data_IF_693865995639
#
_entry.id   IF_693865995639
#
_cell.length_a   1.000
_cell.length_b   1.000
_cell.length_c   1.000
_cell.angle_alpha   90.00
_cell.angle_beta   90.00
_cell.angle_gamma   90.00
#
_symmetry.space_group_name_H-M   'P 1'
#
loop_
_entity.id
_entity.type
_entity.pdbx_description
1 polymer ?
#
# COMPACT_ATOMS: atom_id res chain seq x y z
N UNK A 1 -33.54 -15.67 -0.39
CA UNK A 1 -34.03 -14.16 -0.81
C UNK A 1 -33.35 -12.93 -0.08
N UNK A 2 -32.82 -13.39 1.02
CA UNK A 2 -31.90 -12.01 1.82
C UNK A 2 -30.71 -11.39 1.10
N UNK A 3 -30.34 -11.90 -0.02
CA UNK A 3 -29.12 -11.52 -0.26
C UNK A 3 -29.31 -10.30 -0.86
N UNK A 4 -29.90 -10.02 -1.87
CA UNK A 4 -30.20 -9.14 -2.82
C UNK A 4 -30.70 -7.63 -2.48
N UNK A 5 -31.63 -7.65 -1.06
CA UNK A 5 -31.84 -6.60 -0.59
C UNK A 5 -31.03 -5.97 0.54
N UNK A 6 -29.99 -6.88 1.28
CA UNK A 6 -28.78 -6.73 1.78
C UNK A 6 -28.02 -5.59 0.94
N UNK A 7 -27.91 -6.29 -0.18
CA UNK A 7 -26.69 -5.54 -1.21
C UNK A 7 -27.06 -3.79 -2.02
N UNK A 8 -28.47 -4.13 -2.10
CA UNK A 8 -29.42 -3.06 -2.63
C UNK A 8 -29.33 -1.70 -1.48
N UNK A 9 -29.27 -1.97 -0.19
CA UNK A 9 -29.07 -1.28 1.15
C UNK A 9 -27.72 -0.75 1.30
N UNK A 10 -26.82 -1.82 1.19
CA UNK A 10 -25.74 -1.42 1.41
C UNK A 10 -24.56 -0.74 0.15
N UNK A 11 -25.46 -0.32 -1.15
CA UNK A 11 -25.01 0.07 -2.60
C UNK A 11 -25.80 1.91 -1.89
N UNK A 12 -26.39 1.96 -0.53
CA UNK A 12 -26.75 3.55 -0.36
C UNK A 12 -26.24 4.22 0.39
N UNK A 13 -25.88 3.55 1.40
CA UNK A 13 -25.02 4.22 2.66
C UNK A 13 -23.83 5.05 2.30
N UNK A 14 -23.67 6.00 3.18
CA UNK A 14 -22.70 7.41 2.84
C UNK A 14 -21.22 6.70 3.20
N UNK A 15 -20.14 6.82 2.89
CA UNK A 15 -18.90 6.69 3.97
C UNK A 15 -18.40 4.94 3.26
N UNK A 16 -19.29 4.44 2.29
CA UNK A 16 -18.93 2.80 1.62
C UNK A 16 -17.13 3.13 1.57
N UNK A 17 -16.32 3.53 1.17
CA UNK A 17 -15.20 3.45 0.78
C UNK A 17 -14.30 3.17 2.16
N UNK A 18 -14.45 4.52 3.00
CA UNK A 18 -14.09 4.13 4.28
C UNK A 18 -14.56 3.10 5.00
N UNK A 19 -15.75 2.82 5.16
CA UNK A 19 -16.04 1.13 5.52
C UNK A 19 -15.37 -0.20 5.36
N UNK A 20 -14.41 0.04 3.99
CA UNK A 20 -13.95 -1.18 3.55
C UNK A 20 -12.41 -1.01 4.07
N UNK A 21 -11.85 0.60 4.19
CA UNK A 21 -10.47 0.73 4.56
C UNK A 21 -10.22 -0.24 6.25
N UNK A 22 -8.51 0.12 6.13
CA UNK A 22 -7.88 -0.36 7.27
C UNK A 22 -8.02 -2.04 7.65
N UNK A 23 -9.12 -2.87 6.89
CA UNK A 23 -10.17 -4.18 6.71
C UNK A 23 -11.29 -4.08 7.73
N UNK A 24 -12.02 -2.73 7.12
CA UNK A 24 -13.39 -2.77 7.99
C UNK A 24 -13.15 -2.16 9.20
N UNK A 25 -12.08 -1.50 9.73
CA UNK A 25 -11.84 -1.07 10.66
C UNK A 25 -12.12 0.57 10.49
N UNK A 26 -11.63 0.99 9.48
CA UNK A 26 -10.90 2.33 9.32
C UNK A 26 -9.79 2.57 9.90
N UNK A 27 -8.55 2.45 8.78
CA UNK A 27 -7.41 3.56 9.71
C UNK A 27 -7.65 5.11 9.38
N UNK A 28 -8.28 5.79 10.25
CA UNK A 28 -8.29 7.21 10.74
C UNK A 28 -7.50 8.22 10.54
N UNK A 29 -6.07 8.05 11.04
CA UNK A 29 -5.02 8.92 10.40
C UNK A 29 -3.76 8.33 11.06
N UNK A 30 -2.92 8.67 10.95
CA UNK A 30 -1.11 8.08 11.64
C UNK A 30 -0.93 9.23 12.97
N UNK A 31 -0.72 9.08 13.66
CA UNK A 31 -0.07 9.46 14.87
C UNK A 31 1.44 9.85 15.10
N UNK A 32 1.03 11.14 14.15
CA UNK A 32 2.84 11.87 13.74
C UNK A 32 2.35 13.24 13.77
N UNK A 33 3.35 14.06 13.58
CA UNK A 33 3.73 15.39 13.68
C UNK A 33 3.48 15.57 12.13
N UNK A 34 3.53 17.41 11.89
CA UNK A 34 3.21 17.80 10.40
C UNK A 34 4.44 17.17 9.70
N UNK A 35 5.75 17.25 9.79
CA UNK A 35 6.73 16.82 8.93
C UNK A 35 6.89 15.30 8.72
N UNK A 36 6.12 14.48 9.88
CA UNK A 36 6.09 13.26 9.59
C UNK A 36 5.05 13.33 8.76
N UNK A 37 3.62 13.65 8.11
CA UNK A 37 2.77 13.57 7.48
C UNK A 37 3.57 13.54 5.99
N UNK A 38 4.03 15.14 6.07
CA UNK A 38 5.14 15.37 5.05
C UNK A 38 5.79 14.19 4.32
N UNK A 39 7.03 13.97 5.45
CA UNK A 39 7.82 12.92 4.43
C UNK A 39 7.52 11.72 4.27
N UNK A 40 5.85 11.32 4.35
CA UNK A 40 4.95 10.07 4.12
C UNK A 40 4.34 10.62 2.60
N UNK A 41 4.49 12.19 2.23
CA UNK A 41 3.98 12.50 0.84
C UNK A 41 5.05 12.11 -0.43
N UNK A 42 4.93 10.94 -1.35
CA UNK A 42 6.01 10.71 -2.28
C UNK A 42 6.53 11.69 -3.28
N UNK A 43 5.72 12.99 -2.60
CA UNK A 43 6.16 14.42 -4.11
C UNK A 43 5.31 15.17 -3.68
N UNK A 44 5.58 16.40 -3.77
CA UNK A 44 4.96 17.68 -3.92
C UNK A 44 4.42 17.82 -2.32
N UNK A 45 5.13 17.30 -1.37
CA UNK A 45 4.60 17.61 -0.05
C UNK A 45 4.68 18.63 0.69
N UNK A 46 5.34 19.44 -0.01
CA UNK A 46 5.27 21.28 0.35
C UNK A 46 3.66 21.92 -0.26
N UNK A 47 2.98 21.11 -1.15
CA UNK A 47 1.89 22.05 -1.34
C UNK A 47 0.73 21.28 -0.12
N UNK A 48 1.22 20.48 0.47
CA UNK A 48 -0.40 20.32 1.91
C UNK A 48 0.22 20.85 3.20
N UNK A 49 1.31 21.53 3.12
CA UNK A 49 1.90 22.19 4.54
C UNK A 49 0.90 22.91 4.89
N UNK A 50 0.26 24.12 4.13
CA UNK A 50 -0.91 24.79 4.98
C UNK A 50 -2.01 23.95 5.31
N UNK A 51 -2.31 22.59 4.73
CA UNK A 51 -3.58 21.74 5.11
C UNK A 51 -3.38 21.04 6.20
N UNK A 52 -1.77 20.72 6.34
CA UNK A 52 -1.43 19.71 7.60
C UNK A 52 -1.27 20.53 8.88
N UNK A 53 -0.85 21.63 8.67
CA UNK A 53 -0.86 22.65 9.82
C UNK A 53 -1.92 23.41 10.26
N UNK A 54 -2.88 23.10 9.65
CA UNK A 54 -4.84 23.65 9.59
C UNK A 54 -5.36 22.62 10.41
N UNK A 55 -4.71 21.17 10.04
CA UNK A 55 -5.55 20.22 10.60
C UNK A 55 -4.95 19.17 10.36
N UNK A 56 -4.26 19.09 11.28
CA UNK A 56 -3.13 17.53 11.39
C UNK A 56 -4.01 16.53 11.90
N UNK A 57 -2.89 15.48 12.54
CA UNK A 57 -3.45 14.14 13.27
C UNK A 57 -4.34 14.32 14.01
N UNK A 58 -3.34 14.98 15.17
CA UNK A 58 -4.24 15.41 16.51
C UNK A 58 -5.60 15.95 16.38
N UNK A 59 -5.26 16.85 15.35
CA UNK A 59 -6.90 17.63 15.28
C UNK A 59 -7.40 16.93 14.62
N UNK A 60 -7.13 15.79 13.91
CA UNK A 60 -7.95 14.46 13.36
C UNK A 60 -8.79 13.46 14.49
N UNK A 61 -7.45 13.14 15.02
CA UNK A 61 -7.76 12.20 16.44
C UNK A 61 -9.11 12.93 17.13
N UNK A 62 -8.58 14.23 17.79
CA UNK A 62 -9.94 14.89 18.61
C UNK A 62 -11.01 15.72 17.95
N UNK A 63 -10.83 15.54 16.79
CA UNK A 63 -12.49 15.83 16.51
C UNK A 63 -12.97 14.93 16.12
N UNK A 64 -12.95 13.15 16.03
CA UNK A 64 -13.33 11.69 16.00
C UNK A 64 -14.11 11.99 17.67
N UNK A 65 -13.14 11.91 18.28
CA UNK A 65 -13.05 11.88 20.09
C UNK A 65 -14.10 13.07 20.17
N UNK A 66 -14.02 14.02 20.24
CA UNK A 66 -15.35 15.17 20.21
C UNK A 66 -16.49 14.54 19.92
N UNK A 67 -17.24 14.27 18.77
CA UNK A 67 -17.91 13.21 18.75
C UNK A 67 -18.33 12.10 19.09
N UNK A 68 -17.71 11.72 20.15
CA UNK A 68 -17.94 10.28 21.04
C UNK A 68 -17.57 9.28 20.28
N UNK A 69 -16.33 9.12 19.71
CA UNK A 69 -15.61 8.11 18.79
C UNK A 69 -14.51 7.78 19.51
N UNK A 70 -14.38 7.03 20.65
CA UNK A 70 -12.73 6.78 20.96
C UNK A 70 -12.17 6.23 20.18
N UNK A 71 -11.09 6.79 20.09
CA UNK A 71 -9.66 6.09 19.12
C UNK A 71 -8.69 5.52 19.91
N UNK A 72 -7.47 4.51 19.17
CA UNK A 72 -6.68 3.89 19.45
C UNK A 72 -5.56 3.88 18.91
N UNK A 73 -3.85 4.40 19.53
CA UNK A 73 -3.43 4.02 18.07
C UNK A 73 -2.14 2.45 18.79
N UNK A 74 -2.22 2.12 17.28
CA UNK A 74 -1.27 0.65 17.18
C UNK A 74 -0.47 0.72 16.71
N UNK A 75 0.45 -0.09 16.49
CA UNK A 75 1.83 -0.50 15.69
C UNK A 75 1.88 0.42 14.55
N UNK A 76 2.89 1.06 14.32
CA UNK A 76 3.80 1.91 13.45
C UNK A 76 2.41 3.14 13.38
N UNK A 77 1.75 3.55 14.36
CA UNK A 77 0.91 4.94 14.67
C UNK A 77 -0.07 4.87 13.87
N UNK A 78 -0.51 4.06 13.41
CA UNK A 78 -1.87 3.83 12.93
C UNK A 78 -2.75 4.23 13.97
N UNK A 79 -3.74 4.82 13.37
CA UNK A 79 -4.87 5.08 14.61
C UNK A 79 -6.52 4.77 13.85
N UNK A 80 -7.02 3.72 15.41
CA UNK A 80 -8.29 3.32 14.70
C UNK A 80 -9.14 3.43 15.55
N UNK A 81 -10.35 3.23 15.49
CA UNK A 81 -11.46 3.09 16.78
C UNK A 81 -11.36 2.30 17.67
N UNK A 82 -11.94 2.54 18.99
CA UNK A 82 -11.26 1.49 20.11
C UNK A 82 -12.28 0.25 19.55
N UNK A 83 -13.21 0.17 18.85
CA UNK A 83 -14.24 -0.58 18.41
C UNK A 83 -14.05 -1.42 17.41
N UNK A 84 -12.59 -1.46 16.76
CA UNK A 84 -12.51 -1.84 15.68
C UNK A 84 -13.53 -2.12 14.41
N UNK A 85 -14.29 -0.80 14.62
CA UNK A 85 -15.51 -0.45 13.74
C UNK A 85 -15.73 0.77 13.13
N UNK A 86 -15.53 0.43 11.56
CA UNK A 86 -15.49 1.77 10.66
C UNK A 86 -16.44 2.82 10.74
N UNK A 87 -17.67 1.81 10.64
CA UNK A 87 -18.99 2.12 10.91
C UNK A 87 -19.05 3.20 11.88
N UNK A 88 -18.26 3.30 13.19
CA UNK A 88 -18.32 4.38 14.45
C UNK A 88 -18.02 5.34 13.25
N UNK A 89 -16.85 5.67 12.47
CA UNK A 89 -16.62 6.68 12.08
C UNK A 89 -17.27 6.99 11.16
N UNK A 90 -18.25 6.58 10.26
CA UNK A 90 -19.06 6.92 9.20
C UNK A 90 -20.26 7.75 9.96
N UNK A 91 -20.70 6.91 10.87
CA UNK A 91 -21.68 7.47 11.79
C UNK A 91 -21.74 8.42 12.32
N UNK A 92 -20.83 8.64 13.01
CA UNK A 92 -20.30 9.76 13.64
C UNK A 92 -19.92 11.33 12.50
N UNK A 93 -19.75 11.15 11.50
CA UNK A 93 -19.69 12.09 10.54
C UNK A 93 -21.02 12.29 9.67
N UNK A 94 -21.55 11.08 9.79
CA UNK A 94 -22.98 11.21 9.17
C UNK A 94 -23.98 12.35 10.02
N UNK A 95 -23.63 11.75 11.20
CA UNK A 95 -24.54 13.13 12.72
C UNK A 95 -23.80 14.09 12.56
N UNK A 96 -22.42 14.58 12.25
CA UNK A 96 -22.28 15.51 12.67
C UNK A 96 -22.37 16.37 11.40
N UNK A 97 -22.87 16.13 10.45
CA UNK A 97 -23.38 16.93 8.92
C UNK A 97 -24.75 17.04 9.18
N UNK A 98 -25.45 16.72 9.44
CA UNK A 98 -27.21 16.42 9.86
C UNK A 98 -26.62 17.62 10.97
N UNK A 99 -26.34 17.31 11.91
CA UNK A 99 -26.78 18.26 13.00
C UNK A 99 -26.08 19.67 12.82
N UNK A 100 -25.29 19.23 12.06
CA UNK A 100 -24.28 20.76 10.95
C UNK A 100 -25.80 21.45 10.12
N UNK A 101 -26.66 21.46 10.05
CA UNK A 101 -27.66 21.41 8.54
C UNK A 101 -27.84 21.02 7.28
N UNK A 102 -26.27 20.25 6.85
CA UNK A 102 -25.82 19.83 6.03
C UNK A 102 -27.67 19.12 4.97
N UNK A 103 -27.89 18.99 4.00
CA UNK A 103 -29.10 18.03 3.38
C UNK A 103 -28.03 17.12 2.79
N UNK A 104 -28.33 15.56 3.14
CA UNK A 104 -28.29 14.36 2.10
C UNK A 104 -28.84 13.54 1.05
N UNK A 105 -28.24 14.17 -0.07
CA UNK A 105 -29.25 13.68 -0.76
C UNK A 105 -28.20 12.59 -1.61
N UNK A 106 -29.11 11.48 -2.80
CA UNK A 106 -28.83 10.46 -3.06
C UNK A 106 -29.16 10.32 -4.57
N UNK A 107 -28.28 10.69 -5.15
CA UNK A 107 -28.14 10.88 -6.36
C UNK A 107 -26.90 10.88 -6.95
N UNK A 108 -26.99 11.00 -8.67
CA UNK A 108 -25.47 10.87 -9.27
C UNK A 108 -25.51 12.36 -9.88
N UNK A 109 -24.52 13.28 -9.70
CA UNK A 109 -24.13 14.48 -9.95
C UNK A 109 -23.30 14.66 -10.91
N UNK A 110 -23.89 15.37 -12.24
CA UNK A 110 -23.95 14.84 -13.64
C UNK A 110 -23.19 15.99 -14.33
N UNK A 111 -22.90 17.41 -13.63
CA UNK A 111 -22.43 18.36 -14.00
C UNK A 111 -22.20 19.48 -13.18
N UNK A 112 -21.22 20.52 -12.90
CA UNK A 112 -21.41 21.77 -12.42
C UNK A 112 -21.53 22.54 -13.84
N UNK A 113 -22.36 23.72 -13.00
CA UNK A 113 -22.83 24.99 -14.15
C UNK A 113 -22.41 26.10 -13.69
N UNK A 114 -21.49 26.63 -14.67
CA UNK A 114 -20.74 27.98 -14.50
C UNK A 114 -21.36 29.09 -15.29
N UNK A 115 -21.89 30.24 -14.77
CA UNK A 115 -22.00 31.26 -15.19
C UNK A 115 -21.33 32.63 -14.80
N UNK A 116 -21.15 33.43 -15.38
CA UNK A 116 -20.46 34.99 -15.95
C UNK A 116 -19.39 34.86 -14.80
N UNK A 117 -18.46 33.58 -15.44
CA UNK A 117 -17.22 32.70 -14.48
C UNK A 117 -17.35 32.40 -13.31
N UNK A 118 -18.26 31.94 -12.53
CA UNK A 118 -18.47 31.56 -11.79
C UNK A 118 -19.47 30.33 -11.51
N UNK A 119 -19.32 29.65 -10.16
CA UNK A 119 -20.34 28.19 -10.08
C UNK A 119 -22.08 28.88 -9.84
N UNK A 120 -23.00 28.20 -10.38
CA UNK A 120 -24.07 28.21 -10.45
C UNK A 120 -25.11 27.47 -9.63
N UNK A 121 -24.85 26.38 -9.90
CA UNK A 121 -25.42 25.27 -9.89
C UNK A 121 -24.33 24.00 -9.99
N UNK A 122 -25.07 22.97 -9.40
CA UNK A 122 -24.96 21.55 -9.71
C UNK A 122 -25.85 20.95 -9.93
N UNK A 123 -25.99 19.68 -11.07
CA UNK A 123 -26.83 19.32 -11.84
C UNK A 123 -26.70 17.88 -11.22
N UNK A 124 -27.81 17.12 -10.92
CA UNK A 124 -28.09 15.79 -10.58
C UNK A 124 -29.17 15.13 -11.50
N UNK A 125 -29.16 14.17 -11.37
CA UNK A 125 -30.45 13.21 -11.53
C UNK A 125 -31.49 13.65 -11.09
N UNK A 126 -31.46 13.98 -10.45
CA UNK A 126 -32.96 14.57 -9.49
C UNK A 126 -33.03 16.27 -9.91
N UNK A 127 -32.73 16.84 -10.48
CA UNK A 127 -32.76 18.01 -10.82
C UNK A 127 -31.31 19.41 -10.71
N UNK A 128 -31.81 20.75 -10.87
CA UNK A 128 -30.89 21.55 -10.72
C UNK A 128 -30.38 22.05 -9.21
N UNK A 129 -29.48 22.33 -8.67
CA UNK A 129 -29.23 22.61 -7.26
C UNK A 129 -28.84 23.58 -7.53
N UNK A 130 -29.24 25.38 -7.23
CA UNK A 130 -28.51 26.52 -7.38
C UNK A 130 -27.40 26.52 -6.21
N UNK A 131 -26.17 27.30 -6.23
CA UNK A 131 -24.74 27.32 -4.95
C UNK A 131 -23.65 28.26 -5.84
N UNK A 132 -23.25 28.65 -5.06
CA UNK A 132 -22.06 29.47 -5.81
C UNK A 132 -20.66 28.99 -5.10
N UNK A 133 -20.50 28.03 -4.80
CA UNK A 133 -19.38 27.02 -4.53
C UNK A 133 -19.99 25.43 -4.31
N UNK A 134 -18.70 25.12 -5.11
CA UNK A 134 -18.58 23.25 -4.97
C UNK A 134 -17.62 22.58 -4.53
N UNK A 135 -17.29 21.64 -3.76
CA UNK A 135 -16.34 20.90 -3.00
C UNK A 135 -16.38 19.79 -4.31
N UNK A 136 -15.86 19.22 -4.54
CA UNK A 136 -15.60 18.25 -5.48
C UNK A 136 -15.06 17.05 -4.96
N UNK A 137 -15.26 15.93 -4.11
CA UNK A 137 -15.07 15.10 -3.34
C UNK A 137 -15.45 13.82 -3.58
N UNK A 138 -15.36 13.23 -5.11
CA UNK A 138 -15.73 12.82 -5.60
C UNK A 138 -15.23 11.12 -5.48
N UNK A 139 -13.45 10.76 -4.60
CA UNK A 139 -12.89 9.77 -4.71
C UNK A 139 -12.50 9.89 -6.09
N UNK A 140 -11.53 8.98 -6.29
CA UNK A 140 -10.87 8.68 -7.43
C UNK A 140 -11.22 7.00 -8.55
N UNK A 141 -10.60 6.30 -8.79
CA UNK A 141 -10.77 5.28 -9.57
C UNK A 141 -10.72 3.77 -8.87
N UNK A 142 -10.08 3.79 -7.33
CA UNK A 142 -9.63 2.84 -7.03
C UNK A 142 -11.45 2.01 -5.84
N UNK A 143 -11.66 1.15 -5.87
CA UNK A 143 -12.97 0.22 -5.89
C UNK A 143 -13.74 0.77 -6.50
N UNK A 144 -14.35 0.66 -7.64
CA UNK A 144 -15.60 1.65 -8.21
C UNK A 144 -16.51 1.12 -7.80
N UNK A 145 -16.77 -0.18 -7.50
CA UNK A 145 -18.13 -0.76 -6.72
C UNK A 145 -18.53 0.23 -5.37
N UNK A 146 -17.51 0.76 -4.44
CA UNK A 146 -17.68 2.11 -3.60
C UNK A 146 -18.03 3.37 -4.00
N UNK A 147 -18.47 3.63 -5.46
CA UNK A 147 -19.04 4.71 -5.59
C UNK A 147 -17.69 5.49 -6.80
N UNK A 148 -16.37 5.32 -6.45
CA UNK A 148 -15.23 5.90 -7.23
C UNK A 148 -15.31 5.51 -8.73
N UNK A 149 -15.73 6.02 -9.15
CA UNK A 149 -16.15 5.91 -10.89
C UNK A 149 -14.98 6.55 -11.74
N UNK A 150 -14.85 7.52 -11.38
CA UNK A 150 -14.04 8.61 -11.62
C UNK A 150 -14.86 10.12 -12.43
N UNK A 151 -15.54 9.95 -11.96
CA UNK A 151 -16.92 11.05 -12.48
C UNK A 151 -16.54 12.36 -12.15
N UNK A 152 -15.29 12.92 -10.47
CA UNK A 152 -14.90 14.14 -10.54
C UNK A 152 -13.90 14.55 -11.46
N UNK A 153 -13.24 13.50 -12.40
CA UNK A 153 -11.83 14.19 -13.30
C UNK A 153 -12.69 14.50 -14.39
N UNK A 154 -14.03 13.48 -14.78
CA UNK A 154 -14.72 14.36 -15.95
C UNK A 154 -15.28 15.50 -15.72
N UNK A 155 -15.83 15.67 -14.62
CA UNK A 155 -16.72 16.91 -14.32
C UNK A 155 -14.99 17.99 -14.08
N UNK A 156 -14.11 18.10 -13.43
CA UNK A 156 -13.06 18.79 -13.63
C UNK A 156 -12.31 19.24 -15.28
N UNK A 157 -12.31 18.44 -15.94
CA UNK A 157 -12.15 18.52 -17.18
C UNK A 157 -13.13 19.61 -18.16
N UNK A 158 -14.71 18.97 -17.84
CA UNK A 158 -15.58 20.02 -18.46
C UNK A 158 -15.45 21.31 -17.59
N UNK A 159 -14.96 21.18 -16.80
CA UNK A 159 -14.80 22.97 -16.18
C UNK A 159 -13.38 23.75 -16.63
N UNK A 160 -12.81 22.88 -17.25
CA UNK A 160 -11.31 23.46 -17.83
C UNK A 160 -9.84 23.00 -17.23
N UNK A 161 -9.87 22.40 -16.52
CA UNK A 161 -9.43 21.73 -15.69
C UNK A 161 -8.52 20.52 -16.28
N UNK A 162 -6.93 20.98 -16.03
CA UNK A 162 -6.42 19.79 -16.60
C UNK A 162 -5.96 18.81 -15.28
N UNK A 163 -6.43 16.99 -15.52
CA UNK A 163 -5.90 16.22 -15.07
C UNK A 163 -4.97 15.07 -16.02
N UNK A 164 -3.90 15.12 -14.78
CA UNK A 164 -2.76 14.66 -15.42
C UNK A 164 -3.12 12.90 -15.15
N UNK A 165 -2.38 12.44 -16.26
CA UNK A 165 -2.48 10.83 -16.24
C UNK A 165 -2.46 10.35 -15.12
N UNK A 166 -3.40 9.34 -14.66
CA UNK A 166 -4.11 8.74 -13.58
C UNK A 166 -2.91 7.67 -13.44
N UNK A 167 -2.31 7.22 -12.61
CA UNK A 167 -1.46 5.94 -12.16
C UNK A 167 -2.10 5.72 -10.97
N UNK A 168 -1.99 4.08 -10.78
CA UNK A 168 -1.79 3.05 -9.66
C UNK A 168 -0.99 3.80 -8.62
N UNK A 169 -1.16 3.54 -7.35
CA UNK A 169 -0.68 3.78 -5.99
C UNK A 169 -0.68 2.81 -4.91
N UNK A 170 0.00 2.47 -3.93
CA UNK A 170 -0.70 1.54 -3.03
C UNK A 170 -0.60 0.27 -3.63
N UNK A 171 -0.19 -0.28 -4.27
CA UNK A 171 -0.85 -1.48 -5.26
C UNK A 171 0.34 -2.53 -5.25
N UNK A 172 0.22 -3.58 -5.36
CA UNK A 172 0.78 -4.89 -5.51
C UNK A 172 1.95 -4.52 -6.80
N UNK A 173 3.19 -5.25 -7.26
CA UNK A 173 3.81 -4.94 -7.87
C UNK A 173 4.03 -6.26 -8.71
N UNK A 174 3.75 -6.45 -9.85
CA UNK A 174 4.11 -7.47 -10.95
C UNK A 174 5.62 -7.98 -11.43
N UNK A 175 5.71 -8.98 -10.91
CA UNK A 175 7.34 -9.51 -10.92
C UNK A 175 7.22 -9.45 -12.85
N UNK A 176 8.86 -9.30 -13.34
CA UNK A 176 8.90 -9.67 -14.84
C UNK A 176 8.87 -11.18 -15.59
N UNK A 177 9.55 -11.07 -16.88
CA UNK A 177 9.23 -12.57 -17.11
C UNK A 177 10.43 -13.52 -16.65
N UNK A 178 10.35 -14.99 -16.77
CA UNK A 178 11.13 -15.54 -16.19
C UNK A 178 11.23 -15.56 -14.58
N UNK A 179 10.43 -14.61 -13.66
CA UNK A 179 10.43 -14.33 -12.11
C UNK A 179 10.16 -15.78 -11.58
N UNK A 180 10.36 -15.73 -9.96
CA UNK A 180 10.32 -16.58 -9.07
C UNK A 180 9.12 -16.69 -8.22
N UNK A 181 8.08 -15.40 -8.24
CA UNK A 181 7.69 -15.26 -7.07
C UNK A 181 6.15 -16.08 -7.09
N UNK A 182 6.22 -16.77 -8.27
CA UNK A 182 4.75 -17.80 -8.24
C UNK A 182 5.15 -18.69 -7.25
N UNK A 183 6.84 -19.48 -7.32
CA UNK A 183 7.15 -20.48 -6.48
C UNK A 183 6.99 -20.13 -5.26
N UNK A 184 6.86 -18.93 -4.81
CA UNK A 184 6.48 -18.91 -3.29
C UNK A 184 5.45 -18.41 -3.14
N UNK A 185 4.62 -18.21 -3.51
CA UNK A 185 3.38 -17.79 -3.55
C UNK A 185 2.62 -18.36 -2.46
N UNK A 186 2.06 -17.05 -1.52
CA UNK A 186 1.77 -17.26 0.08
C UNK A 186 2.60 -17.35 0.81
N UNK A 187 3.66 -17.28 0.32
CA UNK A 187 4.99 -17.28 1.77
C UNK A 187 4.49 -14.96 1.93
N UNK A 188 4.77 -15.21 3.48
CA UNK A 188 4.85 -14.12 4.19
C UNK A 188 5.85 -14.14 4.62
N UNK A 189 6.68 -12.90 4.63
CA UNK A 189 7.90 -12.92 5.39
C UNK A 189 8.12 -11.25 6.48
N UNK A 190 7.85 -11.43 7.75
CA UNK A 190 7.87 -10.12 8.38
C UNK A 190 9.00 -9.46 9.15
N UNK A 191 10.00 -9.64 9.07
CA UNK A 191 10.87 -9.26 9.01
C UNK A 191 12.18 -8.81 8.01
N UNK A 192 12.16 -8.30 6.83
CA UNK A 192 12.79 -7.81 5.55
C UNK A 192 12.97 -6.52 5.86
N UNK A 193 14.18 -6.26 4.32
CA UNK A 193 14.32 -4.89 4.20
C UNK A 193 14.31 -4.95 3.01
N UNK A 194 13.63 -3.65 2.20
CA UNK A 194 13.27 -3.97 1.11
C UNK A 194 14.16 -2.51 0.14
N UNK A 195 14.90 -2.64 -0.69
CA UNK A 195 14.91 -1.27 -1.70
C UNK A 195 15.03 -1.45 -2.78
N UNK A 196 14.11 0.12 -3.08
CA UNK A 196 13.67 0.17 -4.71
C UNK A 196 14.48 0.71 -5.54
N UNK A 197 14.70 0.01 -6.34
CA UNK A 197 15.59 0.90 -7.72
C UNK A 197 15.02 1.24 -8.71
N UNK A 198 15.14 2.30 -9.73
CA UNK A 198 14.62 3.06 -10.50
C UNK A 198 15.88 3.36 -11.53
N UNK A 199 15.99 2.37 -12.58
CA UNK A 199 17.04 2.18 -13.48
C UNK A 199 18.31 2.19 -12.59
N UNK A 200 18.64 1.61 -11.74
CA UNK A 200 19.90 1.13 -11.17
C UNK A 200 20.12 2.59 -10.10
N UNK A 201 19.20 3.17 -9.75
CA UNK A 201 19.05 4.04 -8.66
C UNK A 201 18.45 3.96 -7.32
N UNK A 202 18.60 3.94 -6.11
CA UNK A 202 18.04 3.49 -5.19
C UNK A 202 17.13 5.05 -4.97
N UNK A 203 15.82 4.99 -4.81
CA UNK A 203 14.87 5.19 -4.61
C UNK A 203 14.20 5.12 -3.28
N UNK A 204 13.98 4.00 -2.91
CA UNK A 204 13.40 4.07 -2.01
C UNK A 204 13.68 2.79 -1.11
N UNK A 205 13.55 2.74 0.59
CA UNK A 205 13.71 1.59 1.30
C UNK A 205 12.64 1.85 2.49
N UNK A 206 12.18 0.54 2.76
CA UNK A 206 11.33 -0.20 3.81
C UNK A 206 11.88 -1.42 4.77
N UNK A 207 11.51 -1.24 6.46
CA UNK A 207 11.00 -2.76 6.49
C UNK A 207 9.94 -2.92 7.52
N UNK A 208 9.77 -4.34 7.39
CA UNK A 208 8.20 -4.97 7.67
C UNK A 208 7.95 -6.32 6.98
N UNK A 209 6.34 -6.15 6.36
CA UNK A 209 6.18 -7.92 6.09
C UNK A 209 5.81 -7.22 4.76
N UNK A 210 6.35 -8.39 3.70
CA UNK A 210 6.53 -8.96 2.36
C UNK A 210 5.50 -9.84 2.04
N UNK A 211 4.46 -9.89 1.23
CA UNK A 211 4.05 -11.35 0.90
C UNK A 211 4.45 -11.44 -0.76
N UNK A 212 4.80 -12.50 -0.98
CA UNK A 212 4.94 -12.98 -2.64
C UNK A 212 3.04 -13.67 -3.39
N UNK A 213 3.10 -13.36 -4.10
CA UNK A 213 1.94 -13.42 -4.90
C UNK A 213 2.16 -14.61 -6.07
N UNK A 214 1.02 -15.19 -6.70
CA UNK A 214 1.37 -16.11 -8.34
C UNK A 214 1.77 -14.83 -9.52
N UNK A 215 1.98 -13.41 -9.21
CA UNK A 215 1.88 -12.33 -10.23
C UNK A 215 3.26 -11.73 -9.61
N UNK A 216 3.79 -11.76 -8.48
CA UNK A 216 4.51 -10.78 -7.85
C UNK A 216 4.73 -10.28 -6.42
N UNK A 217 4.85 -9.31 -6.14
CA UNK A 217 4.91 -8.58 -4.85
C UNK A 217 3.85 -7.96 -4.51
N UNK A 218 3.69 -8.62 -3.14
CA UNK A 218 2.62 -7.54 -2.23
C UNK A 218 3.20 -7.33 -0.66
N UNK A 219 2.30 -6.82 0.04
CA UNK A 219 2.24 -6.71 1.62
C UNK A 219 2.97 -5.26 1.78
N UNK A 220 2.67 -4.60 3.41
CA UNK A 220 2.53 -3.20 3.37
C UNK A 220 3.57 -2.48 2.78
N UNK A 221 5.35 -3.12 3.31
CA UNK A 221 6.47 -2.44 2.79
C UNK A 221 6.39 -2.33 0.98
N UNK A 222 5.54 -3.33 -0.23
CA UNK A 222 5.41 -3.23 -0.99
C UNK A 222 4.12 -2.18 -1.97
N UNK A 223 3.32 -1.88 -1.00
CA UNK A 223 2.50 -1.19 -1.27
C UNK A 223 3.05 0.49 -1.06
N UNK A 224 3.36 0.75 -0.18
CA UNK A 224 4.37 1.90 0.41
C UNK A 224 5.34 1.87 -0.84
N UNK A 225 6.09 1.43 -1.32
CA UNK A 225 7.33 1.03 -2.53
C UNK A 225 6.34 1.48 -3.82
N UNK A 226 5.73 1.33 -4.04
CA UNK A 226 4.75 1.43 -5.32
C UNK A 226 4.50 2.56 -5.34
N UNK A 227 4.19 3.69 -4.76
CA UNK A 227 3.80 4.64 -4.36
C UNK A 227 4.89 5.58 -4.96
N UNK A 228 5.75 5.24 -5.14
CA UNK A 228 7.41 5.93 -5.43
C UNK A 228 8.00 5.83 -6.90
N UNK A 229 6.93 4.72 -7.66
CA UNK A 229 6.76 4.32 -9.24
C UNK A 229 6.42 5.02 -9.78
N UNK A 230 6.77 6.08 -10.64
CA UNK A 230 5.71 7.31 -11.52
C UNK A 230 5.86 7.15 -12.48
N UNK A 231 7.29 6.23 -13.13
CA UNK A 231 7.71 6.65 -14.73
C UNK A 231 7.55 4.85 -15.59
N UNK A 232 6.07 3.88 -14.62
CA UNK A 232 6.41 2.25 -15.28
C UNK A 232 6.31 2.76 -16.55
N UNK A 233 6.63 2.02 -17.42
CA UNK A 233 6.79 1.76 -18.84
C UNK A 233 7.95 2.89 -19.70
N UNK A 234 8.76 3.90 -18.77
CA UNK A 234 9.99 4.40 -19.12
C UNK A 234 10.99 4.00 -18.66
N UNK A 235 11.09 3.45 -17.37
CA UNK A 235 12.04 2.69 -16.41
C UNK A 235 11.87 1.76 -15.80
N UNK A 236 12.96 1.10 -15.93
CA UNK A 236 13.19 -0.06 -15.36
C UNK A 236 12.80 -0.28 -13.60
N UNK A 237 12.21 -1.28 -12.77
CA UNK A 237 12.46 -1.47 -11.37
C UNK A 237 12.58 -2.55 -10.59
N UNK A 238 13.34 -2.57 -9.63
CA UNK A 238 14.17 -3.63 -9.29
C UNK A 238 13.90 -3.40 -7.74
N UNK A 239 13.10 -4.44 -6.88
CA UNK A 239 13.22 -4.47 -5.28
C UNK A 239 14.46 -5.39 -5.13
N UNK A 240 15.33 -5.07 -4.72
CA UNK A 240 15.85 -6.25 -3.46
C UNK A 240 15.79 -6.37 -2.31
N UNK A 241 15.30 -7.11 -2.01
CA UNK A 241 14.90 -8.03 -0.54
C UNK A 241 16.41 -8.47 0.33
N UNK A 242 16.65 -7.77 1.35
CA UNK A 242 17.28 -8.62 2.81
C UNK A 242 16.75 -9.50 3.25
N UNK A 243 17.01 -10.21 3.17
CA UNK A 243 15.82 -11.81 3.45
C UNK A 243 16.39 -11.88 4.80
N UNK A 244 17.77 -10.95 5.52
CA UNK A 244 18.28 -11.20 6.85
C UNK A 244 18.88 -9.93 7.27
N UNK A 245 17.79 -8.94 7.54
CA UNK A 245 18.08 -7.33 7.69
C UNK A 245 19.19 -7.06 9.39
N UNK A 246 18.59 -7.72 10.36
CA UNK A 246 19.53 -7.96 11.57
C UNK A 246 21.05 -8.73 11.78
N UNK A 247 20.59 -8.69 10.21
CA UNK A 247 22.50 -9.74 10.02
C UNK A 247 23.44 -9.00 9.16
N UNK A 248 24.57 -8.62 9.51
CA UNK A 248 25.80 -8.17 8.57
C UNK A 248 26.36 -9.22 7.43
N UNK A 249 26.79 -8.81 6.74
CA UNK A 249 26.90 -9.80 5.66
C UNK A 249 28.40 -11.13 6.40
N UNK A 250 29.38 -10.53 6.77
CA UNK A 250 30.26 -11.11 7.63
C UNK A 250 29.56 -12.29 8.36
N UNK A 251 28.46 -11.58 9.90
CA UNK A 251 27.54 -12.73 10.79
C UNK A 251 26.65 -13.59 9.64
N UNK A 252 26.37 -13.19 9.16
CA UNK A 252 25.40 -14.02 7.75
C UNK A 252 26.56 -15.70 7.42
N UNK A 253 27.52 -14.75 7.36
CA UNK A 253 28.29 -16.11 6.39
C UNK A 253 29.27 -17.00 7.88
N UNK A 254 29.71 -16.53 9.14
CA UNK A 254 29.69 -17.23 10.07
C UNK A 254 28.58 -18.11 10.62
N UNK A 255 27.11 -17.92 10.58
CA UNK A 255 26.27 -18.18 10.88
C UNK A 255 25.99 -19.58 10.20
N UNK A 256 26.19 -19.64 8.18
CA UNK A 256 25.87 -20.28 7.46
C UNK A 256 27.28 -21.68 7.84
N UNK A 257 28.64 -20.42 8.05
CA UNK A 257 29.62 -21.94 8.02
C UNK A 257 29.07 -22.99 9.28
N UNK A 258 28.89 -22.33 10.00
CA UNK A 258 28.38 -23.09 11.31
C UNK A 258 27.63 -23.77 11.51
N UNK A 259 26.37 -23.53 10.33
CA UNK A 259 25.23 -24.51 9.88
C UNK A 259 25.83 -25.79 9.25
N UNK A 260 26.41 -25.49 8.32
CA UNK A 260 27.45 -26.40 7.81
C UNK A 260 28.01 -27.01 8.25
N UNK A 261 28.78 -26.84 8.82
CA UNK A 261 29.19 -27.57 9.74
C UNK A 261 28.94 -28.26 11.01
N UNK A 262 27.59 -28.71 11.59
CA UNK A 262 26.55 -28.98 12.64
C UNK A 262 26.11 -29.82 11.69
N UNK A 263 26.03 -29.92 10.23
CA UNK A 263 25.62 -30.47 9.45
C UNK A 263 26.00 -31.01 7.75
N UNK A 264 27.48 -31.26 8.12
CA UNK A 264 28.93 -31.64 7.16
C UNK A 264 28.34 -32.60 6.05
N UNK A 265 27.24 -33.64 6.23
CA UNK A 265 26.95 -34.86 5.13
C UNK A 265 25.32 -34.49 4.76
N UNK A 266 25.12 -33.27 4.89
CA UNK A 266 23.64 -33.09 4.20
C UNK A 266 24.22 -32.38 2.68
N UNK A 267 22.91 -33.03 1.83
CA UNK A 267 23.12 -31.98 0.41
C UNK A 267 23.06 -30.66 1.03
N UNK A 268 22.87 -29.86 0.03
CA UNK A 268 23.06 -28.23 0.09
C UNK A 268 21.10 -27.87 0.04
N UNK A 269 20.74 -28.55 -0.62
CA UNK A 269 19.46 -28.14 -0.34
C UNK A 269 18.58 -28.23 0.86
N UNK A 270 18.96 -29.37 1.26
CA UNK A 270 19.04 -29.81 2.88
C UNK A 270 18.84 -29.10 3.97
N UNK A 271 19.70 -28.43 3.78
CA UNK A 271 20.69 -27.36 4.79
C UNK A 271 20.63 -26.11 5.21
N UNK A 272 19.11 -25.55 3.92
CA UNK A 272 18.68 -24.22 4.79
C UNK A 272 17.81 -23.93 5.47
N UNK A 273 17.12 -25.18 6.36
CA UNK A 273 15.61 -25.17 6.86
C UNK A 273 16.05 -24.43 8.42
N UNK A 274 17.07 -24.21 8.71
CA UNK A 274 17.48 -23.39 9.96
C UNK A 274 17.42 -21.79 9.67
N UNK A 275 17.44 -21.32 8.20
CA UNK A 275 18.00 -19.91 7.80
C UNK A 275 16.84 -19.14 7.11
N UNK A 276 15.75 -20.35 6.18
CA UNK A 276 15.02 -19.58 5.27
C UNK A 276 13.67 -20.52 5.76
N UNK A 277 12.43 -19.87 4.94
CA UNK A 277 11.38 -20.56 4.89
C UNK A 277 11.50 -21.50 3.71
N UNK A 278 11.18 -22.84 3.92
CA UNK A 278 10.52 -24.02 2.87
C UNK A 278 10.13 -23.66 1.98
N UNK A 279 9.27 -22.98 1.36
CA UNK A 279 9.32 -22.46 0.00
C UNK A 279 10.59 -21.62 -0.83
N UNK A 280 11.17 -21.14 0.38
CA UNK A 280 12.29 -19.93 -0.33
C UNK A 280 13.47 -21.52 -0.96
N UNK A 281 13.52 -21.92 -0.43
CA UNK A 281 14.72 -23.09 -0.32
C UNK A 281 14.98 -23.53 -1.68
N UNK A 282 14.24 -23.82 -2.35
CA UNK A 282 14.21 -24.24 -4.39
C UNK A 282 14.42 -23.28 -5.08
N UNK A 283 14.00 -21.93 -4.45
CA UNK A 283 14.20 -20.88 -5.52
C UNK A 283 16.15 -19.98 -5.14
N UNK A 284 15.84 -19.86 -4.15
CA UNK A 284 17.56 -19.64 -3.72
C UNK A 284 18.61 -20.88 -4.06
N UNK A 285 18.42 -21.96 -4.04
CA UNK A 285 19.76 -23.28 -4.28
C UNK A 285 19.54 -22.49 -5.90
N UNK A 286 18.62 -22.95 -7.04
CA UNK A 286 18.30 -22.37 -7.75
C UNK A 286 19.15 -21.02 -8.14
N UNK A 287 18.90 -20.33 -7.63
CA UNK A 287 19.29 -18.54 -7.84
C UNK A 287 20.96 -18.43 -7.50
N UNK A 288 21.45 -19.59 -6.16
CA UNK A 288 22.80 -19.86 -6.02
C UNK A 288 23.67 -20.12 -6.86
N UNK A 289 23.45 -20.76 -7.95
CA UNK A 289 24.33 -21.77 -8.70
C UNK A 289 24.95 -23.21 -8.22
N UNK A 290 24.69 -23.04 -6.48
CA UNK A 290 25.53 -24.10 -6.40
C UNK A 290 24.67 -25.31 -6.29
N UNK A 291 25.42 -26.94 -6.37
CA UNK A 291 24.74 -27.98 -6.89
C UNK A 291 23.34 -28.48 -6.04
N UNK A 292 22.58 -28.72 -5.86
CA UNK A 292 21.57 -28.95 -5.31
C UNK A 292 21.98 -29.94 -3.99
N UNK A 293 22.58 -30.94 -4.90
CA UNK A 293 23.31 -32.43 -4.30
C UNK A 293 24.30 -32.57 -3.37
N UNK A 294 25.34 -31.42 -3.47
CA UNK A 294 26.44 -31.23 -3.33
C UNK A 294 26.52 -31.34 -1.30
N UNK A 295 27.43 -31.93 -1.32
CA UNK A 295 27.34 -31.52 0.29
C UNK A 295 28.07 -30.47 0.57
N UNK A 296 27.26 -29.84 2.35
CA UNK A 296 27.81 -28.83 1.96
C UNK A 296 29.04 -28.60 2.84
N UNK A 297 30.07 -29.61 3.66
CA UNK A 297 31.53 -29.81 4.11
C UNK A 297 32.02 -29.30 2.03
N UNK A 298 31.69 -29.36 1.31
CA UNK A 298 32.23 -29.56 0.00
C UNK A 298 31.90 -28.11 -0.46
N UNK A 299 30.72 -26.97 -0.34
CA UNK A 299 31.12 -26.23 -0.45
C UNK A 299 31.67 -24.80 -0.54
N UNK A 300 32.38 -24.32 -1.26
CA UNK A 300 33.42 -23.13 -1.77
C UNK A 300 33.12 -22.46 -0.60
N UNK A 301 34.01 -21.67 -0.07
CA UNK A 301 33.68 -20.06 0.28
C UNK A 301 33.42 -19.10 -1.37
N UNK A 302 33.88 -18.98 -2.21
CA UNK A 302 33.03 -18.13 -3.13
C UNK A 302 31.92 -18.42 -3.45
N UNK A 303 31.35 -19.84 -3.34
CA UNK A 303 30.14 -20.00 -3.39
C UNK A 303 29.24 -19.68 -2.22
N UNK A 304 29.81 -19.66 -0.99
CA UNK A 304 28.91 -19.82 0.11
C UNK A 304 29.23 -17.93 -0.18
N UNK A 305 30.15 -17.21 0.06
CA UNK A 305 29.40 -15.41 -0.78
C UNK A 305 28.47 -15.30 -1.78
N UNK A 306 28.87 -15.61 -2.38
CA UNK A 306 27.42 -15.67 -3.60
C UNK A 306 26.44 -16.00 -3.07
N UNK A 307 26.03 -16.98 -2.01
CA UNK A 307 24.86 -17.28 -1.31
C UNK A 307 24.59 -16.18 -0.36
N UNK A 308 25.13 -15.24 0.79
CA UNK A 308 25.13 -14.59 1.25
C UNK A 308 24.45 -13.24 0.62
N UNK A 309 25.34 -12.71 -0.34
CA UNK A 309 24.86 -12.17 -1.61
C UNK A 309 23.29 -11.87 -1.68
N UNK A 310 23.02 -12.99 -2.42
CA UNK A 310 21.33 -13.41 -2.46
C UNK A 310 21.03 -13.37 -1.49
N UNK A 311 20.92 -13.98 -0.16
CA UNK A 311 20.08 -13.55 0.82
C UNK A 311 19.68 -12.16 1.45
N UNK A 312 21.16 -11.36 1.44
CA UNK A 312 21.09 -9.70 1.62
C UNK A 312 20.70 -9.05 0.65
N UNK A 313 20.98 -9.13 -0.91
CA UNK A 313 20.32 -8.62 -1.86
C UNK A 313 19.37 -9.78 -3.21
N UNK A 314 18.10 -10.39 -2.41
CA UNK A 314 17.62 -10.85 -3.43
C UNK A 314 16.64 -10.05 -4.23
N UNK A 315 17.28 -9.97 -5.49
CA UNK A 315 16.43 -8.93 -6.58
C UNK A 315 14.87 -9.61 -7.13
N UNK A 316 14.23 -8.66 -7.28
CA UNK A 316 12.90 -9.13 -7.95
C UNK A 316 12.63 -8.20 -9.09
N UNK A 317 12.90 -8.25 -10.17
CA UNK A 317 12.57 -7.25 -11.40
C UNK A 317 11.29 -6.93 -11.62
N UNK A 318 10.51 -5.64 -11.36
CA UNK A 318 8.66 -5.15 -11.97
C UNK A 318 8.91 -4.70 -13.11
N UNK A 319 7.72 -5.86 -13.46
CA UNK A 319 7.04 -5.08 -15.36
C UNK A 319 6.28 -3.99 -14.68
N UNK A 320 5.05 -3.91 -13.88
CA UNK A 320 4.15 -3.05 -13.50
C UNK A 320 3.73 -3.13 -12.11
N UNK A 321 2.55 -2.74 -12.35
CA UNK A 321 1.43 -2.77 -10.82
C UNK A 321 0.22 -2.79 -10.93
N UNK A 322 -0.56 -3.49 -10.10
CA UNK A 322 -2.09 -4.48 -10.30
C UNK A 322 -2.67 -3.51 -10.11
#
# INVERSE_FOLDING_TARGET
RSSAASDVYKRQAVGRKLNITGKGRCNVTNDTDVEGLLRNVPGNARFLFSAFSAFDARSAMSFFEALGVPLKTERGARVYPQSDRAYDITDALRRYALSSGAELRRERVLRVVCENGGVSAVVGEGGRYPCESVILATGGLSYPATGSTGDGYDIARALGHTVTPLAPSLSALTEGEGGFCAKMQGLSLKNIAITLFESGKKIYTDFGELLFTHFGLSGPVILSASAHMRNLGRKTYTVEIDLKPALDEETLDKRILRDFMKNQNRDFINSLDELLPQKMIPVIVQRSGIDPHVKVHSVTRAERVRLVGLIKRFPVAISGMR
#
